data_IF_333993512354
#
_entry.id   IF_333993512354
#
_cell.length_a   1.000
_cell.length_b   1.000
_cell.length_c   1.000
_cell.angle_alpha   90.00
_cell.angle_beta   90.00
_cell.angle_gamma   90.00
#
_symmetry.space_group_name_H-M   'P 1'
#
loop_
_entity.id
_entity.type
_entity.pdbx_description
1 polymer ?
#
# COMPACT_ATOMS: atom_id res chain seq x y z
N UNK A 1 -58.23 7.98 38.94
CA UNK A 1 -58.53 7.40 37.70
C UNK A 1 -57.58 7.88 36.83
N UNK A 2 -56.17 7.64 36.40
CA UNK A 2 -55.20 7.80 35.94
C UNK A 2 -55.44 7.85 34.09
N UNK A 3 -55.11 9.04 33.61
CA UNK A 3 -55.19 9.32 32.46
C UNK A 3 -54.19 9.08 31.51
N UNK A 4 -53.92 7.59 30.90
CA UNK A 4 -52.27 7.56 30.52
C UNK A 4 -52.30 8.79 29.06
N UNK A 5 -51.46 9.43 28.82
CA UNK A 5 -51.15 9.90 27.45
C UNK A 5 -49.87 9.00 26.61
N UNK A 6 -50.74 9.20 25.16
CA UNK A 6 -49.95 8.52 24.10
C UNK A 6 -48.52 8.78 24.05
N UNK A 7 -47.22 8.18 24.00
CA UNK A 7 -46.57 8.61 23.30
C UNK A 7 -46.08 7.68 22.28
N UNK A 8 -46.73 8.02 21.12
CA UNK A 8 -45.83 7.29 19.61
C UNK A 8 -44.68 8.01 18.98
N UNK A 9 -43.96 6.95 19.20
CA UNK A 9 -42.26 7.38 18.82
C UNK A 9 -42.42 7.22 17.29
N UNK A 10 -42.73 8.20 16.49
CA UNK A 10 -42.24 8.31 15.04
C UNK A 10 -40.76 7.51 14.51
N UNK A 11 -40.92 6.39 14.09
CA UNK A 11 -39.57 6.62 13.42
C UNK A 11 -39.37 7.18 12.24
N UNK A 12 -38.40 7.94 12.46
CA UNK A 12 -37.96 9.02 11.51
C UNK A 12 -37.65 8.22 10.57
N UNK A 13 -37.42 8.13 9.24
CA UNK A 13 -36.88 7.53 7.87
C UNK A 13 -35.23 8.28 8.30
N UNK A 14 -34.16 8.02 8.88
CA UNK A 14 -32.85 8.56 8.86
C UNK A 14 -32.30 8.28 7.45
N UNK A 15 -31.98 9.37 6.31
CA UNK A 15 -30.97 9.41 5.42
C UNK A 15 -30.25 8.20 5.04
N UNK A 16 -30.98 7.58 4.07
CA UNK A 16 -30.77 7.18 3.05
C UNK A 16 -29.58 7.78 1.55
N UNK A 17 -29.69 9.28 1.90
CA UNK A 17 -29.08 10.29 1.17
C UNK A 17 -27.25 9.76 1.62
N UNK A 18 -27.18 9.63 2.86
CA UNK A 18 -25.72 10.10 3.25
C UNK A 18 -25.48 8.37 2.95
N UNK A 19 -26.08 7.14 2.82
CA UNK A 19 -25.21 6.08 1.82
C UNK A 19 -24.54 6.38 0.98
N UNK A 20 -25.95 7.03 -0.22
CA UNK A 20 -25.34 7.16 -1.58
C UNK A 20 -24.67 8.40 -1.87
N UNK A 21 -24.10 9.42 -0.85
CA UNK A 21 -22.65 9.95 -0.87
C UNK A 21 -21.45 9.31 -0.75
N UNK A 22 -21.70 7.89 0.02
CA UNK A 22 -20.65 7.61 0.74
C UNK A 22 -19.99 6.62 -0.90
N UNK A 23 -21.24 5.91 -1.00
CA UNK A 23 -20.75 4.75 -2.35
C UNK A 23 -20.44 5.54 -3.78
N UNK A 24 -21.03 6.97 -4.37
CA UNK A 24 -20.53 7.60 -4.78
C UNK A 24 -19.00 8.29 -4.97
N UNK A 25 -18.57 8.28 -3.50
CA UNK A 25 -17.41 8.96 -3.42
C UNK A 25 -16.27 7.89 -3.46
N UNK A 26 -16.99 6.59 -2.85
CA UNK A 26 -15.88 5.40 -3.51
C UNK A 26 -15.87 4.93 -4.66
N UNK A 27 -16.59 5.14 -5.49
CA UNK A 27 -16.71 5.04 -6.70
C UNK A 27 -15.64 6.16 -7.05
N UNK A 28 -15.72 7.16 -7.06
CA UNK A 28 -14.84 8.54 -7.37
C UNK A 28 -13.37 8.38 -7.09
N UNK A 29 -12.88 7.48 -5.77
CA UNK A 29 -11.73 7.44 -5.73
C UNK A 29 -11.39 6.05 -6.08
N UNK A 30 -11.91 4.66 -6.38
CA UNK A 30 -11.84 3.79 -7.51
C UNK A 30 -11.12 4.06 -8.63
N UNK A 31 -11.52 5.27 -9.16
CA UNK A 31 -11.23 5.83 -10.25
C UNK A 31 -10.12 6.34 -10.56
N UNK A 32 -9.56 6.79 -9.26
CA UNK A 32 -7.77 7.49 -9.54
C UNK A 32 -6.81 6.00 -8.37
N UNK A 33 -5.96 6.34 -10.21
CA UNK A 33 -4.71 5.17 -9.54
C UNK A 33 -3.68 6.25 -8.93
N UNK A 34 -4.02 5.33 -7.23
CA UNK A 34 -3.04 6.54 -6.82
C UNK A 34 -1.64 6.14 -7.35
N UNK A 35 -0.79 7.58 -6.85
CA UNK A 35 0.48 6.92 -7.42
C UNK A 35 1.19 6.61 -6.37
N UNK A 36 1.62 5.11 -6.86
CA UNK A 36 2.45 4.29 -6.06
C UNK A 36 4.18 4.70 -5.61
N UNK A 37 4.29 4.95 -4.49
CA UNK A 37 4.90 5.83 -3.93
C UNK A 37 6.23 4.79 -3.28
N UNK A 38 7.61 4.73 -3.67
CA UNK A 38 8.42 3.54 -3.02
C UNK A 38 9.07 4.39 -1.40
N UNK A 39 9.11 3.96 -1.01
CA UNK A 39 10.04 4.48 0.56
C UNK A 39 11.01 3.30 0.81
N UNK A 40 12.43 3.79 1.38
CA UNK A 40 13.54 2.60 1.88
C UNK A 40 13.03 1.97 2.99
N UNK A 41 13.73 0.83 2.90
CA UNK A 41 13.31 0.05 4.10
C UNK A 41 14.42 0.43 4.92
N UNK A 42 14.55 1.59 6.09
CA UNK A 42 15.31 2.42 6.83
C UNK A 42 15.81 1.54 8.08
N UNK A 43 15.74 0.63 8.25
CA UNK A 43 15.87 0.05 9.57
C UNK A 43 15.42 -0.22 10.94
N UNK A 44 13.94 1.14 10.66
CA UNK A 44 12.99 1.36 12.07
C UNK A 44 11.95 0.11 11.83
N UNK A 45 10.82 0.65 11.57
CA UNK A 45 9.93 -0.41 12.04
C UNK A 45 9.46 -1.53 11.10
N UNK A 46 9.86 -0.89 10.06
CA UNK A 46 9.93 -1.95 8.53
C UNK A 46 10.93 -3.22 9.00
N UNK A 47 12.29 -2.80 9.47
CA UNK A 47 12.97 -3.89 9.85
C UNK A 47 12.90 -5.05 10.92
N UNK A 48 12.60 -6.57 10.79
CA UNK A 48 11.88 -7.49 11.78
C UNK A 48 13.49 -8.31 11.78
N UNK A 49 14.21 -9.34 11.03
CA UNK A 49 14.92 -9.65 11.49
C UNK A 49 16.17 -9.55 9.84
N UNK A 50 17.53 -10.41 10.97
CA UNK A 50 18.70 -10.74 10.11
C UNK A 50 19.77 -9.44 9.94
N UNK A 51 20.28 -8.86 8.58
CA UNK A 51 20.80 -8.22 8.77
C UNK A 51 20.34 -6.63 8.52
N UNK A 52 21.06 -6.20 9.19
CA UNK A 52 20.59 -4.33 9.99
C UNK A 52 21.00 -3.79 8.52
N UNK A 53 19.77 -3.06 8.06
CA UNK A 53 20.23 -1.64 7.08
C UNK A 53 21.16 -1.05 7.21
N UNK A 54 22.07 -0.60 6.13
CA UNK A 54 23.08 0.78 6.39
C UNK A 54 23.08 1.35 5.16
N UNK A 55 23.21 2.94 5.61
CA UNK A 55 22.58 4.10 4.42
C UNK A 55 24.43 4.17 3.70
N UNK A 56 24.01 3.85 2.36
CA UNK A 56 25.19 3.95 1.39
C UNK A 56 24.34 4.94 0.04
N UNK A 57 25.52 6.11 -0.44
CA UNK A 57 25.12 6.42 -1.33
C UNK A 57 23.53 7.07 -1.58
N UNK A 58 22.89 7.22 -0.04
CA UNK A 58 21.35 7.92 -0.25
C UNK A 58 20.50 6.69 -0.15
N UNK A 59 20.81 5.31 0.10
CA UNK A 59 20.00 4.26 -0.25
C UNK A 59 20.39 3.82 1.21
N UNK A 60 19.25 2.65 2.02
CA UNK A 60 19.24 2.06 2.98
C UNK A 60 19.45 0.67 2.33
N UNK A 61 20.53 -0.22 2.67
CA UNK A 61 21.34 -1.19 1.78
C UNK A 61 21.51 -2.10 2.87
N UNK A 62 20.92 -3.99 2.89
CA UNK A 62 21.01 -5.07 3.22
C UNK A 62 22.64 -5.48 2.70
N UNK A 63 23.41 -6.17 3.63
CA UNK A 63 24.47 -6.74 2.89
C UNK A 63 23.75 -8.03 3.32
N UNK A 64 23.44 -9.47 1.96
CA UNK A 64 23.56 -10.52 2.05
C UNK A 64 24.55 -11.14 1.49
N UNK A 65 25.22 -12.24 2.50
CA UNK A 65 25.75 -13.41 2.39
C UNK A 65 24.97 -14.07 1.41
N UNK A 66 26.01 -15.43 0.62
CA UNK A 66 24.72 -16.57 -0.14
C UNK A 66 24.10 -17.02 1.12
N UNK A 67 22.45 -17.01 0.70
CA UNK A 67 21.52 -18.12 2.05
C UNK A 67 21.58 -17.36 3.00
N UNK A 68 22.24 -16.18 3.47
CA UNK A 68 21.17 -15.08 4.56
C UNK A 68 20.08 -14.56 4.18
N UNK A 69 19.50 -14.22 4.88
CA UNK A 69 18.16 -13.27 4.83
C UNK A 69 17.52 -12.18 5.76
N UNK A 70 17.06 -11.54 4.91
CA UNK A 70 16.46 -10.56 6.19
C UNK A 70 14.80 -10.52 6.16
N UNK A 71 14.11 -10.36 7.05
CA UNK A 71 12.75 -9.99 6.97
C UNK A 71 12.59 -8.58 7.25
N UNK A 72 11.27 -7.97 6.43
CA UNK A 72 11.20 -6.81 6.36
C UNK A 72 9.31 -6.61 6.53
N UNK A 73 9.02 -5.67 7.27
CA UNK A 73 7.70 -5.68 8.03
C UNK A 73 7.46 -4.09 6.20
N UNK A 74 5.87 -4.83 5.59
CA UNK A 74 5.39 -3.99 4.98
C UNK A 74 3.90 -3.46 4.59
N UNK A 75 2.94 -2.22 4.20
CA UNK A 75 2.05 -2.50 4.78
C UNK A 75 0.99 -3.07 4.30
N UNK A 76 -0.13 -2.75 4.33
CA UNK A 76 -1.20 -3.44 3.62
C UNK A 76 -0.91 -3.24 1.93
N UNK A 77 -1.84 -4.22 0.72
CA UNK A 77 -1.72 -3.92 -0.57
C UNK A 77 -0.39 -2.98 -0.88
N UNK A 78 0.41 -3.88 -0.19
CA UNK A 78 2.21 -3.33 -0.15
C UNK A 78 2.81 -3.98 -2.11
N UNK A 79 3.63 -3.89 -2.28
CA UNK A 79 4.57 -4.59 -3.02
C UNK A 79 6.43 -4.06 -2.76
N UNK A 80 7.06 -4.96 -2.51
CA UNK A 80 8.90 -5.32 -2.15
C UNK A 80 9.64 -4.97 -3.27
N UNK A 81 10.33 -3.90 -3.17
CA UNK A 81 11.16 -3.94 -5.02
C UNK A 81 12.47 -3.78 -3.94
N UNK A 82 13.57 -4.85 -4.83
CA UNK A 82 14.76 -4.58 -4.84
C UNK A 82 15.78 -4.61 -5.49
N UNK A 83 16.88 -3.69 -5.06
CA UNK A 83 17.47 -3.23 -6.25
C UNK A 83 18.96 -3.38 -5.69
N UNK A 84 19.85 -3.72 -6.10
CA UNK A 84 21.14 -3.38 -6.27
C UNK A 84 22.07 -2.72 -6.73
N UNK A 85 22.85 -1.38 -6.04
CA UNK A 85 23.29 -0.13 -6.71
C UNK A 85 24.53 -0.35 -7.68
N UNK A 86 25.17 -1.42 -7.57
CA UNK A 86 25.77 -1.71 -8.31
C UNK A 86 25.72 -2.83 -9.50
N UNK A 87 24.80 -3.70 -9.44
CA UNK A 87 24.67 -4.77 -10.71
C UNK A 87 23.31 -5.45 -10.33
N UNK A 88 22.54 -5.46 -12.08
CA UNK A 88 20.88 -5.99 -12.09
C UNK A 88 20.86 -6.91 -11.41
N UNK A 89 19.57 -7.15 -10.47
CA UNK A 89 18.79 -8.31 -10.25
C UNK A 89 18.28 -9.05 -11.29
N UNK A 90 18.22 -10.35 -11.16
CA UNK A 90 17.45 -11.04 -11.76
C UNK A 90 16.86 -11.89 -11.08
N UNK A 91 15.73 -12.82 -11.12
CA UNK A 91 14.79 -13.34 -10.21
C UNK A 91 15.71 -14.42 -10.23
N UNK A 92 16.91 -15.35 -10.53
CA UNK A 92 17.41 -16.56 -9.71
C UNK A 92 18.50 -15.81 -8.67
N UNK A 93 18.66 -14.62 -8.76
CA UNK A 93 19.82 -14.15 -7.65
C UNK A 93 19.27 -14.05 -6.05
N UNK A 94 17.97 -13.83 -5.96
CA UNK A 94 17.14 -13.94 -4.26
C UNK A 94 15.68 -14.85 -4.58
N UNK A 95 15.77 -15.22 -3.78
CA UNK A 95 14.22 -16.30 -3.25
C UNK A 95 13.62 -15.27 -2.15
N UNK A 96 12.10 -14.96 -2.86
CA UNK A 96 11.56 -13.81 -1.56
C UNK A 96 10.56 -14.79 -1.20
N UNK A 97 9.94 -14.66 -0.31
CA UNK A 97 9.12 -14.86 0.40
C UNK A 97 8.11 -14.55 1.53
N UNK A 98 6.70 -14.48 1.05
CA UNK A 98 5.78 -13.91 2.00
C UNK A 98 4.82 -14.53 3.24
N UNK A 99 4.61 -13.78 4.27
CA UNK A 99 4.22 -14.36 5.63
C UNK A 99 3.21 -13.32 6.02
N UNK A 100 2.04 -13.55 6.25
CA UNK A 100 0.75 -13.05 7.29
C UNK A 100 1.00 -12.70 8.61
N UNK A 101 2.33 -12.95 8.90
CA UNK A 101 3.20 -12.84 10.52
C UNK A 101 2.14 -14.20 10.85
N UNK A 102 1.85 -15.26 10.43
CA UNK A 102 1.90 -16.61 10.88
C UNK A 102 3.23 -17.30 11.15
N UNK A 103 4.02 -16.84 10.79
CA UNK A 103 5.44 -17.59 11.13
C UNK A 103 5.52 -18.39 9.71
N UNK A 104 4.41 -18.58 9.01
CA UNK A 104 4.91 -19.74 7.49
C UNK A 104 4.85 -18.59 6.74
N UNK A 105 6.06 -18.93 6.20
CA UNK A 105 6.57 -18.00 4.26
C UNK A 105 5.99 -18.98 3.46
N UNK A 106 5.67 -18.31 2.47
CA UNK A 106 5.25 -18.90 1.26
C UNK A 106 5.80 -18.24 0.16
N UNK A 107 6.48 -19.13 -0.77
CA UNK A 107 7.78 -18.66 -1.89
C UNK A 107 6.51 -17.84 -2.29
N UNK A 108 7.06 -16.10 -2.89
CA UNK A 108 6.35 -15.50 -4.57
C UNK A 108 7.41 -15.03 -5.03
N UNK A 109 7.43 -15.31 -6.38
CA UNK A 109 8.20 -14.82 -7.63
C UNK A 109 8.53 -13.19 -7.19
N UNK A 110 9.73 -13.07 -7.36
CA UNK A 110 10.18 -11.51 -7.72
C UNK A 110 9.97 -11.10 -9.64
N UNK A 111 9.67 -10.61 -9.46
CA UNK A 111 9.86 -10.42 -11.67
C UNK A 111 10.79 -9.18 -12.07
N UNK A 112 11.44 -8.83 -12.54
CA UNK A 112 11.84 -7.62 -13.09
C UNK A 112 11.04 -6.72 -13.61
N UNK A 113 11.31 -5.34 -12.52
CA UNK A 113 10.46 -4.00 -12.85
C UNK A 113 10.92 -3.27 -13.99
N UNK A 114 9.77 -2.01 -14.37
CA UNK A 114 10.25 -1.77 -15.64
C UNK A 114 11.21 -0.50 -16.09
N UNK A 115 12.71 -0.83 -14.96
CA UNK A 115 13.74 -0.13 -14.99
C UNK A 115 14.64 -0.89 -15.50
N UNK A 116 14.25 -2.06 -15.85
CA UNK A 116 15.17 -3.38 -15.80
C UNK A 116 16.32 -4.13 -15.08
N UNK A 117 16.79 -3.18 -13.80
CA UNK A 117 17.51 -3.48 -13.01
C UNK A 117 16.82 -3.70 -11.80
N UNK A 118 15.89 -3.59 -11.28
CA UNK A 118 15.30 -4.31 -10.11
C UNK A 118 14.42 -5.06 -10.08
N UNK A 119 14.28 -5.91 -8.97
CA UNK A 119 12.82 -6.87 -9.30
C UNK A 119 11.44 -6.49 -8.44
N UNK A 120 10.67 -7.05 -8.10
CA UNK A 120 9.11 -6.60 -7.49
C UNK A 120 8.75 -7.89 -7.13
N UNK A 121 8.40 -8.09 -6.06
CA UNK A 121 7.45 -8.68 -5.68
C UNK A 121 5.82 -8.26 -4.83
N UNK A 122 4.86 -9.06 -5.23
CA UNK A 122 3.84 -8.37 -4.43
C UNK A 122 3.21 -9.46 -3.51
N UNK A 123 2.57 -9.28 -2.58
CA UNK A 123 1.24 -9.81 -1.87
C UNK A 123 0.15 -9.44 -1.43
N UNK A 124 -0.79 -10.56 -1.84
CA UNK A 124 -2.32 -10.45 -2.08
C UNK A 124 -2.67 -10.30 -0.88
N UNK A 125 -2.18 -9.26 -0.05
CA UNK A 125 -3.03 -9.29 1.43
C UNK A 125 -3.17 -7.90 1.86
N UNK A 126 -4.32 -7.67 2.47
CA UNK A 126 -5.13 -6.24 2.72
C UNK A 126 -4.77 -6.07 4.19
N UNK A 127 -3.73 -6.74 4.77
CA UNK A 127 -3.17 -6.57 5.95
C UNK A 127 -1.61 -6.22 6.11
N UNK A 128 -0.86 -6.10 6.73
CA UNK A 128 0.21 -5.79 6.61
C UNK A 128 0.60 -7.27 6.97
N UNK A 129 2.67 -7.58 5.85
CA UNK A 129 3.01 -8.56 5.79
C UNK A 129 4.06 -8.62 5.96
N UNK A 130 4.83 -9.52 5.91
CA UNK A 130 6.34 -9.81 6.24
C UNK A 130 6.56 -10.55 4.95
N UNK A 131 7.74 -9.89 3.89
CA UNK A 131 8.49 -10.35 3.19
C UNK A 131 10.09 -10.80 3.79
N UNK A 132 10.57 -12.10 3.60
CA UNK A 132 11.24 -13.14 3.88
C UNK A 132 12.55 -12.59 2.10
N UNK A 133 13.44 -12.05 2.20
CA UNK A 133 14.66 -12.17 0.97
C UNK A 133 15.84 -12.79 1.43
N UNK A 134 16.25 -13.70 0.65
CA UNK A 134 17.12 -14.54 0.82
C UNK A 134 18.27 -14.70 -0.56
N UNK A 135 19.01 -14.19 -0.15
CA UNK A 135 20.50 -14.36 -1.60
C UNK A 135 20.60 -15.95 -1.95
N UNK A 136 20.35 -16.27 -3.04
CA UNK A 136 20.42 -17.24 -3.58
C UNK A 136 21.93 -18.13 -2.74
N UNK A 137 21.44 -19.22 -2.19
CA UNK A 137 22.78 -20.02 -1.83
C UNK A 137 23.83 -20.47 -2.98
N UNK A 138 23.62 -20.46 -3.84
CA UNK A 138 24.54 -20.65 -5.06
C UNK A 138 25.26 -19.07 -5.47
N UNK A 139 24.84 -18.40 -5.17
CA UNK A 139 25.53 -16.96 -5.34
C UNK A 139 27.15 -16.87 -5.05
N UNK A 140 27.70 -16.81 -5.85
CA UNK A 140 29.04 -16.75 -5.76
C UNK A 140 29.87 -15.78 -4.74
N UNK A 141 29.29 -14.84 -3.93
CA UNK A 141 29.62 -13.40 -3.35
C UNK A 141 28.37 -13.22 -2.55
N UNK A 142 28.46 -12.44 -1.39
CA UNK A 142 27.81 -11.27 -1.38
C UNK A 142 27.34 -10.17 -1.94
N UNK A 143 25.93 -9.79 -2.01
CA UNK A 143 25.39 -8.50 -2.56
C UNK A 143 24.82 -7.68 -1.94
N UNK A 144 24.54 -6.51 -1.91
CA UNK A 144 24.36 -5.23 -1.62
C UNK A 144 22.85 -4.83 -2.30
N UNK A 145 21.75 -5.05 -1.50
CA UNK A 145 20.62 -4.59 -1.88
C UNK A 145 19.61 -3.95 -0.85
N UNK A 146 19.25 -2.97 -1.96
CA UNK A 146 17.95 -1.92 -1.15
C UNK A 146 17.20 -1.82 -1.24
N UNK A 147 15.88 -1.82 -0.16
CA UNK A 147 14.64 -2.67 -0.24
C UNK A 147 13.80 -1.18 -0.08
N UNK A 148 12.81 -1.76 -0.99
CA UNK A 148 11.78 -0.63 -0.97
C UNK A 148 10.51 -1.24 -0.71
N UNK A 149 9.48 -0.87 0.10
CA UNK A 149 8.04 -0.94 0.03
C UNK A 149 7.42 0.40 -0.79
N UNK A 150 6.41 -0.09 -1.10
CA UNK A 150 5.37 0.37 -1.57
C UNK A 150 4.11 1.00 -0.50
N UNK A 151 3.62 2.29 -1.11
CA UNK A 151 2.92 2.08 -0.17
C UNK A 151 1.45 3.37 -1.40
N UNK A 152 0.59 3.40 -1.49
CA UNK A 152 -0.26 4.18 -1.58
C UNK A 152 -0.43 5.65 -0.90
N UNK A 153 -0.30 6.50 -1.84
CA UNK A 153 -0.06 7.91 -1.21
C UNK A 153 -2.10 8.36 -1.24
N UNK A 154 -2.53 8.56 -0.04
CA UNK A 154 -4.07 8.79 0.37
C UNK A 154 -3.77 10.39 -0.92
N UNK A 155 -5.34 10.40 -1.84
CA UNK A 155 -5.79 11.40 -2.44
C UNK A 155 -5.49 12.12 -1.18
N UNK A 156 -4.97 13.90 -1.26
CA UNK A 156 -5.52 14.35 0.20
C UNK A 156 -6.99 15.26 -0.28
N UNK A 157 -7.41 15.14 -1.31
CA UNK A 157 -8.76 16.04 -1.68
C UNK A 157 -9.26 15.06 -3.10
N UNK A 158 -10.16 14.78 -2.94
CA UNK A 158 -10.94 14.81 -4.60
C UNK A 158 -11.27 15.40 -4.85
N UNK A 159 -10.94 16.33 -6.22
CA UNK A 159 -11.55 17.04 -7.11
C UNK A 159 -11.21 18.41 -6.36
N UNK A 160 -10.24 19.28 -7.18
CA UNK A 160 -10.13 20.89 -6.55
C UNK A 160 -11.03 21.66 -7.40
N UNK A 161 -12.33 21.28 -8.16
CA UNK A 161 -13.22 21.40 -8.71
C UNK A 161 -14.35 22.31 -7.61
N UNK A 162 -14.49 21.92 -5.89
CA UNK A 162 -15.34 22.28 -5.64
C UNK A 162 -15.30 23.76 -5.02
N UNK A 163 -14.24 24.91 -5.82
CA UNK A 163 -13.54 26.00 -5.58
C UNK A 163 -14.17 27.06 -6.74
N UNK A 164 -14.57 25.96 -7.67
CA UNK A 164 -15.15 26.99 -9.16
C UNK A 164 -16.34 26.45 -9.99
N UNK A 165 -17.23 27.05 -9.41
CA UNK A 165 -18.15 27.88 -10.12
C UNK A 165 -19.29 27.82 -9.82
N UNK A 166 -19.08 29.45 -9.08
CA UNK A 166 -20.52 30.54 -9.18
C UNK A 166 -21.34 30.78 -10.23
N UNK A 167 -21.88 29.93 -10.39
CA UNK A 167 -23.23 30.28 -11.45
C UNK A 167 -23.62 31.47 -10.90
N UNK A 168 -23.33 32.31 -11.60
CA UNK A 168 -24.15 33.84 -12.23
C UNK A 168 -25.54 33.60 -12.72
N UNK A 169 -26.11 32.68 -12.27
CA UNK A 169 -27.47 32.24 -12.82
C UNK A 169 -28.40 32.67 -11.92
N UNK A 170 -29.72 33.62 -12.00
CA UNK A 170 -30.77 34.11 -11.16
C UNK A 170 -31.57 32.46 -10.93
N UNK A 171 -31.45 32.55 -9.71
CA UNK A 171 -32.30 31.47 -9.04
C UNK A 171 -34.05 31.25 -10.02
N UNK A 172 -33.88 30.31 -10.65
CA UNK A 172 -35.12 29.57 -11.29
C UNK A 172 -36.14 28.74 -10.56
N UNK A 173 -37.40 28.87 -10.33
CA UNK A 173 -38.27 28.26 -9.45
C UNK A 173 -39.43 27.47 -10.50
N UNK A 174 -38.65 26.07 -10.68
CA UNK A 174 -39.60 24.81 -11.28
C UNK A 174 -40.65 24.33 -10.91
N UNK A 175 -41.55 25.11 -11.16
CA UNK A 175 -43.58 24.54 -10.90
C UNK A 175 -43.48 23.29 -11.99
N UNK A 176 -43.49 21.77 -10.91
CA UNK A 176 -44.01 21.25 -11.93
C UNK A 176 -45.94 21.52 -12.85
N UNK A 177 -46.30 21.47 -13.70
CA UNK A 177 -47.52 20.98 -14.13
C UNK A 177 -48.17 19.68 -13.94
#
# INVERSE_FOLDING_TARGET
MLWLAFVAIGLWPGDARAAQLDDLQSRLLAQFVLPQRWDNAEGGREWVSGPRPEREAGLHCVRLAPGEAVVVKARAASALRLLDPREPLHPGDVEVSVSNSSALFVQRPAHPFTDGRSLVATADSLDGVLFRIALSSTASRARRIALFTARYEPVGQVAPYRGLVELAAPRVRIRRS
#
